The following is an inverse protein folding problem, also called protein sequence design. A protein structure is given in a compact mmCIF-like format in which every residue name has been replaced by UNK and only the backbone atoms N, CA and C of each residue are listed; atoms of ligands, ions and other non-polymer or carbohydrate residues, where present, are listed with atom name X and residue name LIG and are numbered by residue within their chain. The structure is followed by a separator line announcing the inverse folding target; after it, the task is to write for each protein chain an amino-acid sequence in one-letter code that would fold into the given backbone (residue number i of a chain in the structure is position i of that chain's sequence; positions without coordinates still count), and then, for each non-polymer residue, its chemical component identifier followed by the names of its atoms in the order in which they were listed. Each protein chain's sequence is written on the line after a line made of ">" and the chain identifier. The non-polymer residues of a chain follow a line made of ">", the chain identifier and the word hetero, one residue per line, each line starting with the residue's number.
data_IF_916791726843
#
_entry.id   IF_916791726843
#
_cell.length_a   1.000
_cell.length_b   1.000
_cell.length_c   1.000
_cell.angle_alpha   90.00
_cell.angle_beta   90.00
_cell.angle_gamma   90.00
#
_symmetry.space_group_name_H-M   'P 1'
#
loop_
_entity.id
_entity.type
_entity.pdbx_description
1 polymer ?
#
# COMPACT_ATOMS: atom_id res chain seq x y z
N UNK A 1 -9.54 -52.36 -35.61
CA UNK A 1 -8.78 -51.68 -35.03
C UNK A 1 -8.55 -50.02 -36.72
N UNK A 2 -9.06 -49.14 -36.17
CA UNK A 2 -8.96 -47.91 -36.52
C UNK A 2 -7.87 -46.50 -35.87
N UNK A 3 -7.01 -46.36 -36.65
CA UNK A 3 -5.81 -45.69 -36.18
C UNK A 3 -6.44 -44.03 -36.33
N UNK A 4 -6.74 -43.51 -35.69
CA UNK A 4 -7.48 -41.70 -35.90
C UNK A 4 -5.68 -40.86 -35.82
N UNK A 5 -5.37 -40.37 -36.98
CA UNK A 5 -3.88 -39.54 -37.36
C UNK A 5 -5.30 -37.95 -37.29
N UNK A 6 -4.29 -37.54 -36.06
CA UNK A 6 -4.56 -35.76 -35.25
C UNK A 6 -4.11 -35.23 -36.25
N UNK A 7 -3.56 -34.21 -36.95
CA UNK A 7 -3.23 -33.37 -37.75
C UNK A 7 -3.17 -32.63 -36.89
N UNK A 8 -2.14 -32.06 -36.56
CA UNK A 8 -1.78 -30.55 -35.87
C UNK A 8 -1.53 -29.47 -36.91
N UNK A 9 -2.68 -28.44 -36.88
CA UNK A 9 -2.49 -26.66 -37.43
C UNK A 9 -1.55 -25.85 -36.36
N UNK A 10 -0.49 -25.85 -37.16
CA UNK A 10 0.91 -24.58 -36.59
C UNK A 10 0.23 -22.82 -37.42
N UNK A 11 -0.96 -22.47 -36.47
CA UNK A 11 -1.35 -21.01 -36.61
C UNK A 11 0.24 -19.99 -36.59
N UNK A 12 0.58 -20.25 -37.64
CA UNK A 12 1.61 -18.76 -37.51
C UNK A 12 0.80 -17.42 -37.55
N UNK A 13 0.67 -16.46 -36.62
CA UNK A 13 -0.17 -14.85 -36.42
C UNK A 13 1.19 -14.09 -36.26
N UNK A 14 1.50 -13.74 -37.70
CA UNK A 14 2.26 -12.84 -38.12
C UNK A 14 1.93 -11.10 -37.53
N UNK A 15 2.68 -10.76 -36.58
CA UNK A 15 2.21 -9.19 -35.83
C UNK A 15 2.68 -8.39 -37.08
N UNK A 16 1.51 -7.31 -37.14
CA UNK A 16 2.30 -6.40 -37.74
C UNK A 16 2.64 -4.92 -36.92
N UNK A 17 3.59 -4.88 -37.71
CA UNK A 17 4.34 -3.23 -37.03
C UNK A 17 3.91 -2.56 -37.04
N UNK A 18 3.50 -2.12 -35.63
CA UNK A 18 3.06 -0.31 -35.47
C UNK A 18 3.87 0.64 -35.52
N UNK A 19 3.91 1.52 -36.99
CA UNK A 19 4.73 2.32 -37.00
C UNK A 19 4.23 3.81 -36.23
N UNK A 20 4.57 4.21 -35.02
CA UNK A 20 4.54 5.44 -34.45
C UNK A 20 4.81 6.34 -35.12
N UNK A 21 4.15 7.55 -35.13
CA UNK A 21 4.32 9.05 -35.51
C UNK A 21 4.92 9.99 -34.26
N UNK A 22 6.24 10.22 -35.04
CA UNK A 22 7.09 11.21 -34.31
C UNK A 22 5.92 12.62 -34.33
N UNK A 23 6.21 12.80 -33.25
CA UNK A 23 6.10 14.26 -32.93
C UNK A 23 6.75 14.98 -32.51
N UNK A 24 7.42 16.35 -33.23
CA UNK A 24 8.19 16.90 -32.78
C UNK A 24 7.50 18.02 -31.40
N UNK A 25 7.63 18.03 -30.51
CA UNK A 25 7.27 19.42 -29.39
C UNK A 25 8.82 20.41 -29.35
N UNK A 26 7.90 21.79 -30.16
CA UNK A 26 9.16 22.97 -29.78
C UNK A 26 8.42 23.41 -27.94
N UNK A 27 9.40 23.20 -27.20
CA UNK A 27 9.56 23.90 -26.25
C UNK A 27 10.19 25.20 -25.80
N UNK A 28 9.40 26.52 -25.88
CA UNK A 28 9.93 28.04 -25.75
C UNK A 28 10.15 27.63 -23.99
N UNK A 29 11.79 27.84 -24.12
CA UNK A 29 12.43 28.06 -23.00
C UNK A 29 12.07 29.48 -22.47
N UNK A 30 11.37 29.11 -21.08
CA UNK A 30 11.27 30.43 -20.65
C UNK A 30 11.97 30.37 -19.22
N UNK A 31 12.88 30.93 -18.93
CA UNK A 31 13.81 31.27 -17.98
C UNK A 31 13.27 32.15 -17.08
N UNK A 32 12.70 31.78 -15.95
CA UNK A 32 12.10 32.88 -14.74
C UNK A 32 13.70 34.00 -14.05
N UNK A 33 13.20 35.08 -14.08
CA UNK A 33 14.33 35.74 -13.51
C UNK A 33 14.36 35.89 -12.10
N UNK A 34 15.61 34.95 -11.65
CA UNK A 34 15.68 35.29 -10.54
C UNK A 34 15.93 36.23 -9.68
N UNK A 35 14.47 37.08 -9.05
CA UNK A 35 15.25 38.22 -8.15
C UNK A 35 15.67 38.14 -7.01
N UNK A 36 17.15 38.45 -6.54
CA UNK A 36 17.63 38.25 -5.38
C UNK A 36 16.43 39.22 -4.16
N UNK A 37 15.85 38.55 -3.51
CA UNK A 37 15.52 38.91 -2.21
C UNK A 37 16.56 39.66 -0.81
N UNK A 38 16.10 40.66 0.10
CA UNK A 38 17.50 40.54 0.93
C UNK A 38 17.10 39.67 2.00
N UNK A 39 17.99 39.24 2.66
CA UNK A 39 18.41 38.45 3.95
C UNK A 39 17.92 39.51 5.29
N UNK A 40 16.69 39.63 5.75
CA UNK A 40 16.87 39.75 7.23
C UNK A 40 17.47 38.94 7.99
N UNK A 41 18.38 38.95 8.69
CA UNK A 41 18.69 39.17 9.69
C UNK A 41 17.82 38.77 10.75
N UNK A 42 16.95 37.84 10.83
CA UNK A 42 16.50 37.95 12.54
C UNK A 42 17.04 37.00 13.39
N UNK A 43 17.76 37.48 14.63
CA UNK A 43 18.10 36.81 15.22
C UNK A 43 17.14 35.75 16.10
N UNK A 44 16.71 34.84 16.39
CA UNK A 44 16.25 34.12 17.12
C UNK A 44 17.13 33.23 18.67
N UNK A 45 17.13 33.88 19.90
CA UNK A 45 18.18 32.96 21.00
C UNK A 45 17.53 32.11 20.78
N UNK A 46 18.20 30.65 20.86
CA UNK A 46 18.13 29.53 21.21
C UNK A 46 17.92 29.22 22.57
N UNK A 47 17.13 29.62 23.81
CA UNK A 47 17.38 28.79 25.03
C UNK A 47 17.91 27.46 24.89
N UNK A 48 18.67 26.66 25.45
CA UNK A 48 19.37 25.60 25.57
C UNK A 48 19.01 25.53 26.49
N UNK A 49 17.65 24.55 27.34
CA UNK A 49 17.49 24.12 28.48
C UNK A 49 17.64 22.43 28.57
N UNK A 50 19.17 22.13 28.78
CA UNK A 50 19.38 21.12 29.18
C UNK A 50 18.59 20.56 30.49
N UNK A 51 17.65 19.60 30.52
CA UNK A 51 17.17 18.96 31.42
C UNK A 51 17.39 16.96 30.80
N UNK A 52 18.35 16.58 31.69
CA UNK A 52 18.70 15.45 31.50
C UNK A 52 18.08 14.82 32.65
N UNK A 53 17.28 14.07 32.37
CA UNK A 53 16.53 12.84 33.24
C UNK A 53 16.52 11.37 32.57
N UNK A 54 17.05 10.80 32.74
CA UNK A 54 17.34 9.26 32.26
C UNK A 54 15.57 7.97 32.53
N UNK A 55 15.05 7.03 31.23
CA UNK A 55 14.14 6.23 31.98
C UNK A 55 12.70 6.53 31.54
N UNK A 56 12.20 6.98 29.96
CA UNK A 56 11.19 6.21 29.70
C UNK A 56 10.69 6.03 28.45
N UNK A 57 11.56 4.93 27.84
CA UNK A 57 11.69 5.40 26.35
C UNK A 57 10.98 4.00 25.87
N UNK A 58 9.55 4.08 26.07
CA UNK A 58 8.65 2.53 25.78
C UNK A 58 7.50 3.30 25.52
N UNK A 59 7.14 4.27 25.73
CA UNK A 59 5.56 4.89 25.81
C UNK A 59 5.59 5.99 24.99
N UNK A 60 6.08 6.82 24.09
CA UNK A 60 6.27 7.34 23.19
C UNK A 60 5.84 7.23 21.57
N UNK A 61 5.74 5.76 21.62
CA UNK A 61 5.54 5.21 19.97
C UNK A 61 4.03 4.86 19.91
N UNK A 62 2.94 5.16 20.76
CA UNK A 62 1.54 4.80 21.00
C UNK A 62 0.84 5.84 20.68
N UNK A 63 1.32 7.52 21.20
CA UNK A 63 0.32 8.56 21.23
C UNK A 63 0.34 8.68 19.60
N UNK A 64 0.97 8.97 18.69
CA UNK A 64 0.71 9.38 17.22
C UNK A 64 -0.62 8.59 16.00
N UNK A 65 -0.61 6.70 17.11
CA UNK A 65 -1.63 5.41 16.27
C UNK A 65 -2.51 6.26 16.15
N UNK A 66 -2.79 6.16 17.89
CA UNK A 66 -4.22 6.79 18.60
C UNK A 66 -4.56 8.17 17.72
N UNK A 67 -3.91 8.51 17.78
CA UNK A 67 -4.40 10.13 16.99
C UNK A 67 -5.21 9.53 15.73
N UNK A 68 -4.56 8.90 15.10
CA UNK A 68 -5.12 8.55 13.48
C UNK A 68 -6.21 7.57 13.68
N UNK A 69 -6.64 6.95 14.80
CA UNK A 69 -7.29 5.92 14.76
C UNK A 69 -8.64 6.72 15.16
N UNK A 70 -8.10 8.02 15.79
CA UNK A 70 -9.73 8.64 16.32
C UNK A 70 -10.17 9.76 15.11
N UNK A 71 -9.37 9.91 14.47
CA UNK A 71 -9.40 10.61 12.71
C UNK A 71 -9.83 9.71 11.58
N UNK A 72 -10.10 8.25 11.69
CA UNK A 72 -10.82 6.93 11.26
C UNK A 72 -12.41 7.86 10.50
N UNK A 73 -12.24 7.84 9.24
CA UNK A 73 -13.56 8.31 8.81
C UNK A 73 -14.87 6.64 9.30
N UNK A 74 -15.93 7.38 9.09
CA UNK A 74 -16.81 6.04 9.05
C UNK A 74 -16.85 4.81 8.44
N UNK A 75 -16.99 3.56 9.10
CA UNK A 75 -16.53 2.18 8.59
C UNK A 75 -17.08 1.85 7.15
N UNK A 76 -18.86 2.59 7.05
CA UNK A 76 -19.40 2.60 5.63
C UNK A 76 -18.73 3.40 4.80
N UNK A 77 -18.14 4.19 4.87
CA UNK A 77 -17.35 4.72 3.89
C UNK A 77 -16.57 3.98 3.09
N UNK A 78 -15.99 4.38 1.48
CA UNK A 78 -15.11 3.93 0.73
C UNK A 78 -13.67 3.92 1.42
N UNK A 79 -12.91 3.28 1.07
CA UNK A 79 -11.63 2.72 1.78
C UNK A 79 -10.73 4.14 1.06
N UNK A 80 -11.08 4.69 -0.27
CA UNK A 80 -10.44 5.81 -0.70
C UNK A 80 -10.57 6.88 -0.30
N UNK A 81 -11.91 7.14 0.24
CA UNK A 81 -12.11 7.90 1.18
C UNK A 81 -11.06 8.54 2.45
N UNK A 82 -10.30 7.57 2.98
CA UNK A 82 -9.62 7.54 4.10
C UNK A 82 -7.92 7.87 3.81
N UNK A 83 -7.40 8.79 4.46
CA UNK A 83 -6.16 9.29 4.62
C UNK A 83 -4.87 7.54 4.70
N UNK A 84 -3.92 7.86 4.10
CA UNK A 84 -2.73 6.78 4.34
C UNK A 84 -3.02 6.44 5.54
N UNK A 85 -2.12 7.44 6.55
CA UNK A 85 -2.13 7.15 7.74
C UNK A 85 -3.16 6.59 8.18
N UNK A 86 -4.15 6.78 7.44
CA UNK A 86 -5.24 6.16 8.62
C UNK A 86 -5.44 4.78 8.79
N UNK A 87 -5.49 4.59 7.06
CA UNK A 87 -5.07 3.10 6.56
C UNK A 87 -4.68 1.83 7.36
N UNK A 88 -3.06 2.85 7.38
CA UNK A 88 -1.90 1.89 8.63
C UNK A 88 -2.64 1.80 9.75
N UNK A 89 -2.53 3.18 10.30
CA UNK A 89 -3.14 3.43 12.25
C UNK A 89 -4.40 1.97 11.95
N UNK A 90 -5.07 1.91 11.16
CA UNK A 90 -6.26 0.62 11.50
C UNK A 90 -5.67 -0.42 10.91
N UNK A 91 -4.71 -1.20 9.97
CA UNK A 91 -4.45 -2.09 9.69
C UNK A 91 -3.59 -2.65 11.15
N UNK A 92 -2.43 -1.71 11.76
CA UNK A 92 -1.95 -2.44 12.84
C UNK A 92 -2.74 -2.28 13.55
N UNK A 93 -4.00 -1.78 13.67
CA UNK A 93 -5.18 -2.06 15.00
C UNK A 93 -5.98 -3.81 15.10
N UNK A 94 -6.28 -4.10 13.46
CA UNK A 94 -6.23 -5.34 13.08
C UNK A 94 -5.18 -6.31 12.86
N UNK A 95 -4.20 -6.11 14.04
CA UNK A 95 -2.86 -7.15 13.87
C UNK A 95 -2.20 -7.35 12.48
N UNK A 96 -1.66 -6.06 12.11
CA UNK A 96 -1.16 -6.91 10.84
C UNK A 96 0.62 -5.59 11.03
N UNK A 97 1.07 -6.28 10.93
CA UNK A 97 2.61 -5.89 11.12
C UNK A 97 3.14 -5.56 9.32
N UNK A 98 3.46 -3.84 9.19
CA UNK A 98 4.33 -3.57 8.10
C UNK A 98 5.34 -4.54 7.98
N UNK A 99 6.03 -4.34 6.56
CA UNK A 99 7.60 -5.03 6.03
C UNK A 99 8.31 -4.04 6.39
N UNK A 100 9.57 -4.51 6.71
CA UNK A 100 10.55 -3.23 7.49
C UNK A 100 11.69 -3.22 5.28
N UNK A 101 10.88 -4.20 4.47
CA UNK A 101 11.60 -4.25 3.37
C UNK A 101 10.52 -3.53 2.44
N UNK A 102 9.51 -3.38 2.57
CA UNK A 102 8.25 -2.74 1.52
C UNK A 102 7.25 -2.11 2.45
N UNK A 103 7.15 -1.44 2.81
CA UNK A 103 6.25 -0.62 3.34
C UNK A 103 4.55 -0.39 3.09
N UNK A 104 4.83 -0.59 1.50
CA UNK A 104 3.28 -1.30 0.91
C UNK A 104 2.71 -2.59 1.63
N UNK A 105 3.74 -3.24 1.53
CA UNK A 105 3.76 -4.91 2.08
C UNK A 105 3.04 -4.74 3.53
N UNK A 106 2.29 -5.86 4.28
CA UNK A 106 1.44 -6.15 5.93
C UNK A 106 1.05 -7.62 5.61
N UNK A 107 2.04 -7.89 6.77
CA UNK A 107 2.15 -9.22 6.99
C UNK A 107 0.91 -9.94 8.54
N UNK A 108 -0.01 -10.42 8.66
CA UNK A 108 -0.61 -10.84 9.94
C UNK A 108 -1.17 -12.41 9.78
N UNK A 109 -0.70 -13.20 11.02
CA UNK A 109 -0.25 -14.01 11.60
C UNK A 109 -1.62 -14.23 12.49
N UNK A 110 -2.56 -15.08 12.17
CA UNK A 110 -3.79 -15.90 12.97
C UNK A 110 -3.67 -17.36 13.29
N UNK A 111 -4.35 -17.72 14.68
CA UNK A 111 -4.14 -19.02 14.79
C UNK A 111 -4.57 -20.19 13.89
N UNK A 112 -5.30 -19.46 12.92
CA UNK A 112 -5.94 -20.50 11.62
C UNK A 112 -5.31 -20.37 10.74
N UNK A 113 -4.76 -18.73 10.43
CA UNK A 113 -4.12 -18.61 8.83
C UNK A 113 -3.27 -17.49 8.70
N UNK A 114 -2.34 -17.55 7.70
CA UNK A 114 -1.32 -16.55 7.68
C UNK A 114 -1.34 -15.79 6.59
N UNK A 115 -1.42 -14.52 6.38
CA UNK A 115 -1.40 -13.56 5.14
C UNK A 115 -0.87 -12.38 5.11
N UNK A 116 -0.28 -12.29 3.74
CA UNK A 116 0.48 -11.30 3.42
C UNK A 116 -0.70 -10.30 2.77
N UNK A 117 -1.07 -8.94 2.74
CA UNK A 117 -1.62 -7.56 1.83
C UNK A 117 -1.21 -6.85 1.72
N UNK A 118 -1.13 -6.49 0.53
CA UNK A 118 -0.45 -5.62 -0.19
C UNK A 118 -1.34 -3.96 -0.59
N UNK A 119 -0.67 -2.80 -0.25
CA UNK A 119 -1.59 -1.97 -0.89
C UNK A 119 -0.72 -1.03 -2.09
N UNK A 120 -1.90 -1.87 -3.02
CA UNK A 120 -1.73 -1.43 -4.19
C UNK A 120 -2.07 -0.13 -4.92
N UNK A 121 -2.12 0.44 -5.84
CA UNK A 121 -2.19 2.14 -6.67
C UNK A 121 -3.86 1.87 -6.44
N UNK A 122 -4.58 0.75 -7.34
CA UNK A 122 -6.10 0.67 -7.50
C UNK A 122 -6.96 -0.59 -5.87
N UNK A 123 -6.32 -1.21 -5.48
CA UNK A 123 -6.95 -2.39 -4.64
C UNK A 123 -5.81 -2.51 -4.15
N UNK A 124 -6.78 -3.42 -2.86
CA UNK A 124 -5.99 -4.14 -2.02
C UNK A 124 -5.69 -5.28 -1.83
N UNK A 125 -4.87 -6.18 -1.97
CA UNK A 125 -4.64 -7.47 -2.43
C UNK A 125 -4.36 -7.96 -1.30
N UNK A 126 -4.74 -8.97 -0.84
CA UNK A 126 -4.81 -10.05 0.31
C UNK A 126 -4.07 -11.48 -0.67
N UNK A 127 -3.01 -12.01 0.03
CA UNK A 127 -2.70 -13.61 -0.56
C UNK A 127 -2.54 -14.14 1.00
N UNK A 128 -3.35 -15.30 0.96
CA UNK A 128 -3.51 -16.16 2.46
C UNK A 128 -2.38 -17.13 2.34
N UNK A 129 -1.20 -17.67 2.75
CA UNK A 129 -0.08 -18.33 2.42
C UNK A 129 -0.46 -19.60 3.10
N UNK A 130 -0.49 -20.57 2.24
CA UNK A 130 -0.30 -22.21 2.19
C UNK A 130 0.97 -22.67 3.41
N UNK A 131 1.71 -22.12 3.48
CA UNK A 131 3.10 -21.99 4.30
C UNK A 131 2.19 -21.93 5.83
N UNK A 132 1.48 -20.62 5.68
CA UNK A 132 0.35 -20.55 7.70
C UNK A 132 0.18 -21.93 8.37
N UNK A 133 -0.44 -21.16 9.52
CA UNK A 133 -0.78 -22.20 10.40
C UNK A 133 -2.23 -22.61 9.43
N UNK A 134 -2.46 -23.52 9.39
CA UNK A 134 -3.93 -23.82 8.35
C UNK A 134 -3.48 -24.70 6.88
N UNK A 135 -4.79 -25.84 7.15
CA UNK A 135 -4.10 -26.53 5.79
C UNK A 135 -4.78 -26.67 4.55
N UNK A 136 -4.26 -25.06 4.05
CA UNK A 136 -4.45 -24.68 2.54
C UNK A 136 -3.60 -25.71 1.57
N UNK A 137 -4.03 -25.82 0.51
CA UNK A 137 -3.49 -26.93 -0.47
C UNK A 137 -2.19 -25.80 -1.25
N UNK A 138 -3.23 -24.66 -1.57
CA UNK A 138 -2.30 -23.45 -2.63
C UNK A 138 -2.65 -22.30 -1.63
N UNK A 139 -1.82 -21.14 -2.55
CA UNK A 139 -2.16 -19.78 -1.36
C UNK A 139 -3.60 -19.30 -2.35
N UNK A 140 -3.82 -18.79 -1.80
CA UNK A 140 -5.62 -17.89 -1.96
C UNK A 140 -5.53 -16.35 -2.03
N UNK A 141 -5.73 -16.14 -2.93
CA UNK A 141 -5.57 -14.57 -3.30
C UNK A 141 -6.89 -14.05 -3.57
N UNK A 142 -6.74 -12.61 -3.33
CA UNK A 142 -8.21 -11.98 -2.75
C UNK A 142 -7.85 -10.56 -3.42
N UNK A 143 -8.70 -9.52 -4.55
CA UNK A 143 -8.42 -8.37 -4.18
C UNK A 143 -9.68 -7.37 -4.18
N UNK A 144 -9.93 -6.26 -3.65
CA UNK A 144 -10.65 -5.33 -3.09
C UNK A 144 -10.44 -4.39 -3.28
N UNK A 145 -11.44 -3.84 -4.66
CA UNK A 145 -11.27 -2.12 -4.72
C UNK A 145 -11.55 -1.34 -3.98
N UNK A 146 -10.77 -0.14 -3.58
CA UNK A 146 -10.79 0.66 -2.98
C UNK A 146 -12.03 1.32 -2.44
N UNK A 147 -13.04 1.07 -3.63
CA UNK A 147 -14.55 1.29 -3.47
C UNK A 147 -15.31 0.77 -2.68
N UNK A 148 -15.26 -0.07 -2.05
CA UNK A 148 -15.80 -1.04 -0.83
C UNK A 148 -15.51 -0.47 0.61
N UNK A 149 -16.38 -0.63 1.12
CA UNK A 149 -16.45 0.17 2.18
C UNK A 149 -15.33 -0.79 3.14
N UNK A 150 -14.86 0.11 4.47
CA UNK A 150 -13.85 -0.44 4.97
C UNK A 150 -14.31 -1.56 6.19
N UNK A 151 -15.55 -1.54 5.98
CA UNK A 151 -16.66 -2.44 6.83
C UNK A 151 -16.12 -3.71 6.40
N UNK A 152 -16.75 -3.44 5.41
CA UNK A 152 -17.24 -5.03 3.92
C UNK A 152 -15.62 -5.53 3.99
N UNK A 153 -14.30 -4.70 3.68
CA UNK A 153 -12.85 -5.23 3.39
C UNK A 153 -12.64 -5.78 5.31
N UNK A 154 -13.12 -5.24 5.68
CA UNK A 154 -12.24 -5.68 7.46
C UNK A 154 -12.92 -7.28 7.55
N UNK A 155 -13.99 -7.26 7.49
CA UNK A 155 -14.90 -8.89 7.59
C UNK A 155 -14.43 -9.80 6.30
N UNK A 156 -14.40 -9.11 5.11
CA UNK A 156 -14.22 -9.93 4.11
C UNK A 156 -12.30 -10.67 4.24
N UNK A 157 -11.25 -9.67 4.88
CA UNK A 157 -10.09 -10.19 5.66
C UNK A 157 -9.94 -11.12 6.78
N UNK A 158 -10.83 -10.72 7.50
CA UNK A 158 -10.62 -11.41 8.62
C UNK A 158 -11.52 -12.75 8.57
N UNK A 159 -12.71 -12.93 7.83
CA UNK A 159 -13.17 -14.10 7.96
C UNK A 159 -12.15 -15.34 7.36
N UNK A 160 -10.84 -15.19 6.63
CA UNK A 160 -10.21 -15.95 6.49
C UNK A 160 -10.54 -16.85 5.11
N UNK A 161 -9.43 -17.50 4.77
CA UNK A 161 -9.30 -18.10 2.97
C UNK A 161 -10.87 -18.63 2.54
#
# INVERSE_FOLDING_TARGET
>A
MYTISVSQFIIFSSMPSSIFPRYPTPYPSLLPKITPYPLTHSSRKLSVSVFSKPSEAEEELSAPEDEWLKRLPDKRKPLYSHSLPCIEAWLRNLGFCQSKEDRAVWLVEKPEWQAQLSLDVTDLYVRYLKTGPGNLEKDVERRFSYALSREDIENAVLGGP
#
